data_IF_163518866546
#
_entry.id   IF_163518866546
#
_cell.length_a   1.000
_cell.length_b   1.000
_cell.length_c   1.000
_cell.angle_alpha   90.00
_cell.angle_beta   90.00
_cell.angle_gamma   90.00
#
_symmetry.space_group_name_H-M   'P 1'
#
loop_
_entity.id
_entity.type
_entity.pdbx_description
1 polymer ?
#
# COMPACT_ATOMS: atom_id res chain seq x y z
N UNK A 1 -25.71 -3.03 5.26
CA UNK A 1 -25.12 -2.34 6.21
C UNK A 1 -24.06 -3.21 6.90
N UNK A 2 -23.16 -2.64 6.77
CA UNK A 2 -22.20 -4.08 7.17
C UNK A 2 -22.10 -3.83 8.60
N UNK A 3 -21.41 -5.21 8.73
CA UNK A 3 -21.23 -5.50 10.28
C UNK A 3 -20.59 -4.43 11.43
N UNK A 4 -20.24 -3.76 10.55
CA UNK A 4 -19.36 -2.68 11.69
C UNK A 4 -19.84 -1.43 11.23
N UNK A 5 -20.20 -0.96 12.84
CA UNK A 5 -21.15 0.30 12.71
C UNK A 5 -19.89 1.49 13.27
N UNK A 6 -19.32 2.25 12.50
CA UNK A 6 -18.14 2.95 13.47
C UNK A 6 -18.74 3.99 13.31
N UNK A 7 -18.42 4.56 14.45
CA UNK A 7 -19.08 5.92 15.38
C UNK A 7 -17.91 6.85 15.43
N UNK A 8 -17.95 7.94 14.05
CA UNK A 8 -17.11 8.42 13.52
C UNK A 8 -17.71 9.72 14.46
N UNK A 9 -16.33 10.77 15.15
CA UNK A 9 -17.30 12.05 15.10
C UNK A 9 -16.65 12.82 14.15
N UNK A 10 -17.59 13.11 13.21
CA UNK A 10 -17.73 14.07 12.28
C UNK A 10 -17.08 15.25 12.23
N UNK A 11 -17.58 16.03 13.20
CA UNK A 11 -16.89 17.12 13.83
C UNK A 11 -15.61 17.46 13.78
N UNK A 12 -15.26 16.48 14.67
CA UNK A 12 -13.53 16.47 14.96
C UNK A 12 -12.93 15.33 13.42
N UNK A 13 -13.02 14.92 12.89
CA UNK A 13 -12.67 14.52 11.79
C UNK A 13 -12.40 15.28 10.89
N UNK A 14 -13.69 16.21 10.43
CA UNK A 14 -13.24 17.27 9.49
C UNK A 14 -12.53 18.74 9.90
N UNK A 15 -12.27 18.85 11.46
CA UNK A 15 -11.64 19.90 12.32
C UNK A 15 -9.99 19.20 11.93
N UNK A 16 -9.97 18.06 12.07
CA UNK A 16 -8.64 17.25 12.03
C UNK A 16 -8.26 17.39 10.58
N UNK A 17 -8.62 16.94 9.72
CA UNK A 17 -8.49 17.05 8.09
C UNK A 17 -8.47 18.81 7.26
N UNK A 18 -8.92 19.70 7.63
CA UNK A 18 -8.81 20.96 7.50
C UNK A 18 -7.76 21.41 8.11
N UNK A 19 -7.14 21.12 9.46
CA UNK A 19 -5.55 21.26 9.90
C UNK A 19 -4.55 20.71 9.36
N UNK A 20 -4.64 19.33 8.76
CA UNK A 20 -3.81 18.80 8.30
C UNK A 20 -4.10 19.27 7.09
N UNK A 21 -4.82 19.92 5.76
CA UNK A 21 -4.64 20.54 4.73
C UNK A 21 -3.87 21.90 5.09
N UNK A 22 -4.59 22.95 6.04
CA UNK A 22 -3.81 23.58 6.17
C UNK A 22 -2.64 24.01 6.47
N UNK A 23 -1.98 22.93 7.57
CA UNK A 23 -0.38 22.58 7.91
C UNK A 23 0.28 22.46 6.09
N UNK A 24 -0.46 21.69 5.60
CA UNK A 24 0.38 21.02 4.05
C UNK A 24 0.66 22.49 3.23
N UNK A 25 -0.65 22.89 3.24
CA UNK A 25 -0.66 24.01 2.44
C UNK A 25 0.15 25.63 3.04
N UNK A 26 0.42 25.19 4.37
CA UNK A 26 1.52 26.50 4.51
C UNK A 26 0.48 27.60 5.38
N UNK A 27 -0.70 27.44 5.78
CA UNK A 27 -1.28 28.07 6.39
C UNK A 27 -1.01 27.80 7.85
N UNK A 28 -1.85 28.34 8.81
CA UNK A 28 -1.23 28.56 10.20
C UNK A 28 -2.44 28.05 10.55
N UNK A 29 -1.81 27.27 11.64
CA UNK A 29 -2.69 26.04 12.29
C UNK A 29 -2.92 26.38 14.12
N UNK A 30 -3.85 25.41 14.62
CA UNK A 30 -3.94 25.58 16.27
C UNK A 30 -2.80 24.78 17.18
N UNK A 31 -1.85 23.77 16.47
CA UNK A 31 -1.21 23.01 16.36
C UNK A 31 -0.43 22.13 15.14
N UNK A 32 0.58 21.43 15.38
CA UNK A 32 1.41 20.47 14.71
C UNK A 32 0.57 19.48 14.28
N UNK A 33 -0.10 18.74 13.22
CA UNK A 33 -0.83 17.60 13.59
C UNK A 33 0.21 16.38 13.70
N UNK A 34 -0.26 15.48 14.27
CA UNK A 34 0.61 14.43 14.53
C UNK A 34 -0.07 13.00 14.97
N UNK A 35 0.36 12.05 14.32
CA UNK A 35 -0.65 10.41 14.58
C UNK A 35 0.11 10.18 15.84
N UNK A 36 -0.74 8.99 16.35
CA UNK A 36 0.28 7.75 16.99
C UNK A 36 -0.40 6.64 17.07
N UNK A 37 0.30 5.67 16.30
CA UNK A 37 -0.25 4.12 16.78
C UNK A 37 -0.32 3.87 18.08
N UNK A 38 -1.39 3.49 17.98
CA UNK A 38 -1.78 3.24 19.80
C UNK A 38 -2.47 2.22 19.88
N UNK A 39 -2.02 0.96 20.47
CA UNK A 39 -2.36 -0.64 20.47
C UNK A 39 -3.40 -0.38 21.34
N UNK A 40 -4.95 -0.46 21.42
CA UNK A 40 -5.91 -0.17 22.13
C UNK A 40 -6.39 -1.79 22.57
N UNK A 41 -6.15 -2.10 23.98
CA UNK A 41 -6.78 -3.02 24.46
C UNK A 41 -8.13 -3.31 24.34
N UNK A 42 -8.53 -4.57 23.74
CA UNK A 42 -9.58 -4.93 23.87
C UNK A 42 -10.28 -4.73 22.14
N UNK A 43 -9.46 -4.24 21.42
CA UNK A 43 -10.04 -4.21 19.83
C UNK A 43 -9.75 -5.75 19.68
N UNK A 44 -9.91 -5.67 18.43
CA UNK A 44 -9.88 -7.37 17.45
C UNK A 44 -8.28 -6.88 17.55
N UNK A 45 -7.71 -8.16 17.58
CA UNK A 45 -6.10 -8.34 16.98
C UNK A 45 -5.73 -10.21 16.26
N UNK A 46 -5.85 -9.71 14.92
CA UNK A 46 -5.40 -10.86 14.21
C UNK A 46 -3.75 -10.81 13.96
N UNK A 47 -2.81 -12.25 13.78
CA UNK A 47 -1.76 -12.32 13.42
C UNK A 47 -1.85 -11.59 11.90
N UNK A 48 -0.89 -11.92 11.17
CA UNK A 48 -0.67 -11.67 9.54
C UNK A 48 -1.20 -13.00 8.99
N UNK A 49 -1.30 -14.13 9.24
CA UNK A 49 -1.58 -15.52 8.50
C UNK A 49 -3.22 -15.30 8.82
N UNK A 50 -3.71 -15.07 9.87
CA UNK A 50 -4.97 -14.95 10.19
C UNK A 50 -6.16 -13.90 9.28
N UNK A 51 -4.86 -12.62 8.79
CA UNK A 51 -5.26 -11.91 8.24
C UNK A 51 -5.46 -12.17 6.97
N UNK A 52 -4.54 -12.79 6.34
CA UNK A 52 -4.30 -12.73 5.23
C UNK A 52 -5.07 -14.30 4.20
N UNK A 53 -5.31 -15.11 5.61
CA UNK A 53 -6.44 -16.45 4.97
C UNK A 53 -8.00 -15.98 5.07
N UNK A 54 -8.28 -14.85 5.68
CA UNK A 54 -9.84 -14.20 6.13
C UNK A 54 -9.27 -13.38 6.09
N UNK A 55 -9.67 -12.37 4.92
CA UNK A 55 -9.69 -10.84 4.91
C UNK A 55 -11.35 -10.32 5.73
N UNK A 56 -12.06 -11.03 6.43
CA UNK A 56 -12.79 -10.57 7.16
C UNK A 56 -12.39 -10.14 8.39
N UNK A 57 -10.85 -10.77 8.59
CA UNK A 57 -10.56 -10.72 9.88
C UNK A 57 -9.63 -9.29 10.04
N UNK A 58 -9.23 -8.94 8.71
CA UNK A 58 -8.38 -7.91 8.26
C UNK A 58 -8.94 -6.70 8.70
N UNK A 59 -10.36 -6.78 7.65
CA UNK A 59 -11.18 -5.35 7.64
C UNK A 59 -11.76 -5.37 9.55
N UNK A 60 -12.13 -6.43 10.30
CA UNK A 60 -12.40 -6.48 11.09
C UNK A 60 -11.39 -5.55 12.42
N UNK A 61 -10.20 -5.92 12.23
CA UNK A 61 -9.59 -5.41 12.92
C UNK A 61 -8.67 -3.25 12.42
N UNK A 62 -9.19 -3.42 10.68
CA UNK A 62 -8.71 -2.20 10.60
C UNK A 62 -10.13 -1.17 10.95
N UNK A 63 -11.43 -1.66 10.77
CA UNK A 63 -12.29 -0.97 11.29
C UNK A 63 -12.43 -0.14 12.40
N UNK A 64 -12.33 -1.07 13.74
CA UNK A 64 -12.10 -1.32 15.07
C UNK A 64 -11.02 -0.32 15.26
N UNK A 65 -9.83 -0.52 14.74
CA UNK A 65 -8.90 0.68 14.95
C UNK A 65 -9.02 2.05 14.54
N UNK A 66 -9.58 2.06 12.93
CA UNK A 66 -9.85 3.58 12.19
C UNK A 66 -8.67 3.22 11.44
N UNK A 67 -8.23 2.01 11.63
CA UNK A 67 -6.56 2.11 10.85
C UNK A 67 -6.82 1.70 8.78
N UNK A 68 -7.21 2.27 7.96
CA UNK A 68 -7.24 1.97 6.83
C UNK A 68 -5.72 1.86 6.26
N UNK A 69 -4.77 1.38 7.24
CA UNK A 69 -3.50 1.23 6.55
C UNK A 69 -3.28 -0.23 6.10
N UNK A 70 -3.02 -0.29 4.58
CA UNK A 70 -2.56 -1.88 4.09
C UNK A 70 -1.28 -2.19 4.68
N UNK A 71 -1.07 -2.34 5.73
CA UNK A 71 0.29 -2.78 5.70
C UNK A 71 0.23 -4.54 5.52
N UNK A 72 0.77 -5.22 5.55
CA UNK A 72 1.06 -5.99 4.65
C UNK A 72 0.88 -6.52 3.76
N UNK A 73 0.33 -5.90 2.49
CA UNK A 73 -0.37 -6.14 1.23
C UNK A 73 0.64 -5.57 0.04
N UNK A 74 0.42 -5.86 -1.27
CA UNK A 74 1.37 -6.98 -1.69
C UNK A 74 2.49 -5.40 -2.23
N UNK A 75 3.57 -7.08 -2.31
CA UNK A 75 4.89 -6.32 -2.85
C UNK A 75 4.51 -6.51 -4.29
N UNK A 76 4.56 -5.30 -4.81
CA UNK A 76 4.94 -5.57 -6.43
C UNK A 76 5.83 -6.28 -7.24
N UNK A 77 6.73 -6.49 -6.41
CA UNK A 77 7.38 -7.73 -6.47
C UNK A 77 6.54 -9.40 -6.64
N UNK A 78 5.44 -9.33 -6.47
CA UNK A 78 4.60 -10.74 -6.65
C UNK A 78 3.94 -10.17 -7.92
N UNK A 79 3.69 -8.78 -8.69
CA UNK A 79 3.09 -9.23 -10.14
C UNK A 79 4.32 -9.68 -10.93
N UNK A 80 5.38 -9.71 -10.90
CA UNK A 80 6.65 -10.30 -11.70
C UNK A 80 6.68 -11.93 -11.01
N UNK A 81 5.80 -12.39 -10.44
CA UNK A 81 6.21 -13.92 -10.30
C UNK A 81 6.87 -14.23 -8.84
N UNK A 82 7.15 -12.91 -8.36
CA UNK A 82 8.06 -13.30 -7.23
C UNK A 82 7.03 -14.00 -6.02
N UNK A 83 7.46 -15.21 -5.41
CA UNK A 83 6.95 -15.67 -4.36
C UNK A 83 6.11 -14.91 -2.70
N UNK A 84 5.28 -14.94 -2.48
CA UNK A 84 5.43 -14.23 -1.02
C UNK A 84 5.27 -15.47 -0.01
N UNK A 85 5.97 -14.98 1.00
CA UNK A 85 6.04 -16.10 2.16
C UNK A 85 5.01 -15.21 3.36
N UNK A 86 3.93 -16.23 3.69
CA UNK A 86 3.05 -15.33 4.93
C UNK A 86 3.37 -15.84 5.91
N UNK A 87 3.66 -15.84 7.27
CA UNK A 87 4.39 -15.74 8.59
C UNK A 87 2.87 -15.16 9.23
N UNK A 88 3.14 -15.42 10.61
CA UNK A 88 2.25 -15.17 11.79
C UNK A 88 3.17 -13.93 12.12
N UNK A 89 4.04 -13.63 12.06
CA UNK A 89 4.54 -12.80 13.29
C UNK A 89 5.13 -11.05 12.64
N UNK A 90 5.11 -11.63 10.96
CA UNK A 90 5.69 -10.11 10.23
C UNK A 90 4.94 -10.00 9.09
N UNK A 91 4.54 -9.02 8.16
CA UNK A 91 4.12 -8.86 7.20
C UNK A 91 4.59 -9.47 6.07
N UNK A 92 3.95 -10.09 4.86
CA UNK A 92 3.84 -10.87 3.74
C UNK A 92 5.07 -10.41 3.34
N UNK A 93 6.21 -11.29 3.02
CA UNK A 93 7.84 -11.05 1.92
C UNK A 93 7.94 -11.91 1.36
N UNK A 94 8.91 -11.51 0.48
CA UNK A 94 8.80 -11.77 -0.67
C UNK A 94 10.24 -13.32 -0.49
N UNK A 95 9.75 -14.48 -0.95
CA UNK A 95 10.72 -15.47 -0.79
C UNK A 95 11.64 -15.53 -1.98
N UNK A 96 12.64 -15.84 -1.80
CA UNK A 96 14.02 -15.73 -3.39
C UNK A 96 14.00 -15.15 -4.21
N UNK A 97 13.92 -15.22 -5.53
CA UNK A 97 14.51 -14.24 -6.56
C UNK A 97 13.51 -14.81 -7.81
N UNK A 98 12.81 -13.41 -8.27
CA UNK A 98 12.75 -14.70 -9.89
C UNK A 98 13.79 -14.28 -10.94
N UNK A 99 14.60 -13.50 -11.39
CA UNK A 99 15.48 -13.22 -12.01
C UNK A 99 17.10 -13.67 -11.31
N UNK A 100 18.55 -14.46 -11.84
CA UNK A 100 19.66 -14.92 -11.47
C UNK A 100 20.51 -13.74 -11.58
N UNK A 101 20.06 -12.95 -12.95
CA UNK A 101 21.02 -12.13 -13.42
C UNK A 101 19.97 -10.94 -14.32
N UNK A 102 20.93 -9.92 -14.87
CA UNK A 102 20.09 -8.89 -16.17
C UNK A 102 19.77 -9.77 -17.13
N UNK A 103 20.87 -10.74 -17.93
CA UNK A 103 20.37 -11.32 -18.85
C UNK A 103 19.00 -12.32 -19.11
N UNK A 104 17.92 -12.16 -18.18
CA UNK A 104 16.85 -12.70 -17.85
C UNK A 104 15.89 -11.92 -17.99
N UNK A 105 16.55 -10.77 -17.96
CA UNK A 105 14.97 -9.76 -18.08
C UNK A 105 13.97 -9.96 -18.87
N UNK A 106 14.16 -10.33 -20.08
CA UNK A 106 12.95 -10.85 -21.35
C UNK A 106 11.90 -11.63 -20.98
N UNK A 107 12.50 -12.55 -19.39
CA UNK A 107 11.53 -13.70 -18.75
C UNK A 107 10.51 -12.44 -17.94
N UNK A 108 10.43 -11.41 -17.90
CA UNK A 108 9.17 -10.62 -17.14
C UNK A 108 8.56 -10.10 -18.00
N UNK A 109 7.53 -9.79 -18.20
CA UNK A 109 6.22 -9.02 -18.48
C UNK A 109 6.65 -7.51 -18.08
N UNK A 110 7.07 -7.26 -19.42
CA UNK A 110 7.15 -5.69 -19.98
C UNK A 110 6.05 -4.55 -19.30
N UNK A 111 5.18 -5.55 -19.08
CA UNK A 111 4.21 -4.74 -18.75
C UNK A 111 3.10 -5.71 -17.99
N UNK A 112 2.68 -4.99 -16.08
CA UNK A 112 1.66 -6.00 -15.69
C UNK A 112 0.24 -5.48 -15.21
N UNK A 113 -0.60 -6.02 -15.30
CA UNK A 113 -2.13 -5.72 -14.59
C UNK A 113 -2.48 -5.83 -13.25
N UNK A 114 -2.08 -4.57 -12.52
CA UNK A 114 -2.53 -4.94 -11.48
C UNK A 114 -3.37 -4.91 -10.77
N UNK A 115 -4.68 -5.24 -11.78
CA UNK A 115 -5.81 -5.81 -10.80
C UNK A 115 -6.19 -7.69 -10.90
N UNK A 116 -5.05 -7.79 -11.76
CA UNK A 116 -5.10 -9.59 -11.89
C UNK A 116 -3.63 -10.00 -11.60
N UNK A 117 -2.76 -9.42 -11.94
CA UNK A 117 -1.32 -9.88 -11.73
C UNK A 117 -0.97 -10.43 -10.05
N UNK A 118 -0.03 -10.96 -9.82
CA UNK A 118 0.18 -11.28 -8.41
C UNK A 118 -0.62 -11.14 -7.69
N UNK A 119 0.07 -10.50 -6.75
CA UNK A 119 -1.43 -9.97 -5.41
C UNK A 119 -1.65 -8.96 -6.05
N UNK A 120 -2.14 -7.96 -6.33
CA UNK A 120 -2.70 -7.06 -6.77
C UNK A 120 -4.51 -7.60 -7.43
N UNK A 121 -5.13 -8.51 -7.42
CA UNK A 121 -6.04 -8.78 -7.10
C UNK A 121 -6.67 -8.89 -5.82
N UNK A 122 -6.11 -9.55 -5.04
CA UNK A 122 -6.16 -9.48 -3.44
C UNK A 122 -5.67 -8.32 -3.19
N UNK A 123 -5.03 -7.33 -3.55
CA UNK A 123 -5.47 -5.70 -2.92
C UNK A 123 -6.93 -5.08 -3.46
N UNK A 124 -7.48 -5.27 -4.55
CA UNK A 124 -8.59 -4.46 -4.86
C UNK A 124 -9.58 -5.65 -4.04
N UNK A 125 -9.47 -6.69 -4.03
CA UNK A 125 -10.43 -7.42 -3.28
C UNK A 125 -10.68 -6.97 -2.08
N UNK A 126 -9.51 -6.60 -0.98
CA UNK A 126 -9.59 -6.06 0.17
C UNK A 126 -9.65 -4.11 -0.05
N UNK A 127 -9.42 -3.85 -0.52
CA UNK A 127 -10.11 -3.09 -0.99
C UNK A 127 -11.37 -2.50 -1.19
N UNK A 128 -12.11 -3.30 -2.01
CA UNK A 128 -13.62 -3.21 -2.36
C UNK A 128 -14.16 -3.82 -0.38
N UNK A 129 -13.92 -4.87 -0.30
CA UNK A 129 -13.95 -5.28 1.11
C UNK A 129 -13.84 -4.06 2.12
N UNK A 130 -13.19 -2.87 2.57
CA UNK A 130 -12.88 -2.40 3.15
C UNK A 130 -13.89 -1.18 2.84
N UNK A 131 -13.90 -1.28 1.79
CA UNK A 131 -15.36 0.42 1.26
C UNK A 131 -16.43 -0.32 1.54
N UNK A 132 -16.81 -1.34 1.22
CA UNK A 132 -18.23 -2.21 1.53
C UNK A 132 -18.49 -2.01 3.30
N UNK A 133 -17.32 -2.32 3.71
CA UNK A 133 -17.95 -2.23 5.72
C UNK A 133 -17.82 -0.95 5.70
N UNK A 134 -16.66 -0.08 5.60
CA UNK A 134 -17.01 1.82 5.87
C UNK A 134 -18.11 2.15 5.46
N UNK A 135 -18.69 2.19 4.17
CA UNK A 135 -19.98 2.65 3.78
C UNK A 135 -19.01 3.67 3.10
N UNK A 136 -17.89 3.75 2.90
CA UNK A 136 -17.15 4.76 1.92
C UNK A 136 -17.04 5.93 3.15
N UNK A 137 -16.92 5.90 4.58
CA UNK A 137 -16.75 6.66 5.28
C UNK A 137 -15.11 6.60 5.82
N UNK A 138 -14.27 5.91 5.39
CA UNK A 138 -13.09 5.60 6.04
C UNK A 138 -12.39 5.33 4.29
N UNK A 139 -11.50 6.49 4.12
CA UNK A 139 -10.73 6.67 3.05
C UNK A 139 -9.83 5.46 3.04
N UNK A 140 -9.70 4.82 1.61
CA UNK A 140 -8.33 3.68 1.36
C UNK A 140 -7.61 4.68 0.88
N UNK A 141 -6.12 3.91 1.51
CA UNK A 141 -4.81 4.59 1.62
C UNK A 141 -4.01 3.64 0.27
N UNK A 142 -3.29 4.30 -0.88
CA UNK A 142 -3.06 3.51 -1.71
C UNK A 142 -1.92 2.79 -0.97
N UNK A 143 -1.51 1.61 -1.37
CA UNK A 143 -0.82 0.52 -0.67
C UNK A 143 0.73 0.70 -0.53
N UNK A 144 1.21 0.66 0.98
CA UNK A 144 3.06 0.62 0.78
C UNK A 144 3.66 0.34 -0.22
N UNK A 145 3.92 1.08 -1.31
CA UNK A 145 4.74 0.74 -2.07
C UNK A 145 6.43 1.09 -2.16
N UNK A 146 7.15 -0.29 -1.91
CA UNK A 146 8.71 0.15 -2.07
C UNK A 146 9.01 0.91 -2.94
N UNK A 147 10.38 1.70 -3.11
CA UNK A 147 10.63 2.27 -3.64
C UNK A 147 11.06 1.57 -5.47
N UNK A 148 11.30 1.72 -6.33
CA UNK A 148 11.59 0.88 -7.61
C UNK A 148 12.68 0.29 -7.44
N UNK A 149 13.86 0.85 -6.77
CA UNK A 149 15.12 -0.06 -6.05
C UNK A 149 15.00 -1.04 -5.30
N UNK A 150 14.15 -1.03 -4.64
CA UNK A 150 13.57 -2.13 -3.58
C UNK A 150 12.44 -2.99 -3.85
N UNK A 151 12.26 -3.02 -5.36
CA UNK A 151 11.22 -4.18 -5.60
C UNK A 151 12.17 -4.45 -6.25
N UNK A 152 13.09 -4.41 -7.08
CA UNK A 152 13.98 -4.43 -7.78
C UNK A 152 14.46 -5.19 -7.31
N UNK A 153 15.13 -5.04 -5.79
CA UNK A 153 15.90 -6.53 -5.16
C UNK A 153 15.21 -7.30 -4.71
N UNK A 154 13.97 -7.42 -4.77
CA UNK A 154 13.22 -8.51 -4.39
C UNK A 154 12.91 -9.48 -5.75
N UNK A 155 13.26 -8.84 -7.12
CA UNK A 155 13.25 -9.97 -8.11
C UNK A 155 14.38 -10.32 -8.39
N UNK A 156 15.27 -9.11 -8.55
CA UNK A 156 17.01 -9.95 -8.69
C UNK A 156 17.80 -9.51 -7.64
N UNK A 157 18.76 -10.19 -6.76
CA UNK A 157 19.97 -10.12 -5.71
C UNK A 157 20.35 -8.63 -6.18
N UNK A 158 20.26 -8.05 -5.21
CA UNK A 158 20.73 -6.88 -5.18
C UNK A 158 22.89 -6.70 -5.27
N UNK A 159 23.47 -7.74 -5.33
CA UNK A 159 24.83 -8.08 -5.92
C UNK A 159 25.10 -7.89 -7.47
N UNK A 160 24.16 -8.53 -8.03
CA UNK A 160 23.77 -8.63 -9.44
C UNK A 160 22.98 -7.40 -9.90
N UNK A 161 22.01 -6.79 -9.63
CA UNK A 161 21.56 -5.03 -9.24
C UNK A 161 22.82 -3.88 -9.42
N UNK A 162 23.33 -3.96 -8.00
CA UNK A 162 24.68 -3.56 -8.64
C UNK A 162 25.84 -3.58 -9.73
N UNK A 163 26.39 -4.72 -9.88
CA UNK A 163 27.38 -5.13 -10.82
C UNK A 163 26.77 -4.79 -12.15
N UNK A 164 25.10 -4.87 -12.68
CA UNK A 164 24.39 -4.48 -13.73
C UNK A 164 24.15 -3.08 -14.11
N UNK A 165 24.46 -2.19 -12.86
CA UNK A 165 24.37 -1.24 -13.11
C UNK A 165 25.93 -0.52 -13.84
N UNK A 166 26.89 -1.65 -13.98
CA UNK A 166 28.32 -1.14 -14.62
C UNK A 166 28.33 -1.83 -16.16
N UNK A 167 27.83 -2.64 -15.94
CA UNK A 167 28.15 -3.85 -17.15
C UNK A 167 27.01 -3.85 -17.95
N UNK A 168 25.39 -3.28 -17.68
CA UNK A 168 24.61 -3.40 -18.61
C UNK A 168 23.87 -2.47 -17.95
N UNK A 169 24.29 -1.21 -18.26
CA UNK A 169 23.62 0.05 -17.93
C UNK A 169 21.93 0.49 -18.56
N UNK A 170 22.24 -0.21 -19.81
CA UNK A 170 20.86 -0.20 -20.22
C UNK A 170 20.04 -0.77 -20.37
N UNK A 171 20.22 -2.10 -20.24
CA UNK A 171 19.10 -3.11 -19.39
C UNK A 171 18.86 -2.48 -18.41
N UNK A 172 19.40 -2.13 -17.50
CA UNK A 172 19.59 -1.38 -15.59
C UNK A 172 18.20 -0.64 -16.02
N UNK A 173 18.47 0.17 -17.37
CA UNK A 173 17.70 1.52 -17.26
C UNK A 173 15.79 0.57 -17.70
N UNK A 174 16.11 -0.17 -18.48
CA UNK A 174 14.92 -1.08 -18.66
C UNK A 174 14.42 -1.65 -17.80
N UNK A 175 14.71 -2.31 -16.95
CA UNK A 175 14.33 -2.63 -15.51
C UNK A 175 13.55 -2.80 -14.79
N UNK A 176 14.52 -0.77 -14.54
CA UNK A 176 13.90 0.21 -13.76
C UNK A 176 12.27 0.84 -14.07
N UNK A 177 12.63 0.84 -15.30
CA UNK A 177 11.31 1.25 -16.02
C UNK A 177 9.94 0.57 -16.13
N UNK A 178 10.23 -0.68 -16.29
CA UNK A 178 9.48 -1.69 -15.90
C UNK A 178 8.65 -1.73 -14.85
N UNK A 179 9.94 -1.75 -13.23
CA UNK A 179 9.47 -1.91 -12.43
C UNK A 179 8.46 -0.96 -12.01
N UNK A 180 9.31 0.86 -12.46
CA UNK A 180 8.44 1.68 -12.03
C UNK A 180 6.73 1.98 -12.79
N UNK A 181 6.98 1.60 -13.82
CA UNK A 181 5.71 0.95 -14.67
C UNK A 181 4.76 0.55 -14.08
N UNK A 182 4.92 -0.54 -13.12
CA UNK A 182 4.38 -1.41 -12.28
C UNK A 182 3.81 -1.09 -11.25
N UNK A 183 5.01 0.28 -10.52
CA UNK A 183 4.10 0.97 -9.93
C UNK A 183 2.92 1.80 -9.62
N UNK A 184 3.26 2.95 -10.97
CA UNK A 184 2.50 3.71 -11.77
C UNK A 184 1.15 2.97 -11.83
N UNK A 185 0.91 2.10 -12.35
CA UNK A 185 0.16 1.31 -13.03
C UNK A 185 -0.56 0.97 -11.91
N UNK A 186 -0.28 0.48 -10.57
CA UNK A 186 -1.20 0.25 -9.08
C UNK A 186 -1.24 1.04 -8.41
N UNK A 187 -0.67 2.46 -8.38
CA UNK A 187 -1.34 3.61 -8.25
C UNK A 187 -2.87 4.25 -8.92
N UNK A 188 -2.62 4.26 -10.72
CA UNK A 188 -3.67 4.51 -11.59
C UNK A 188 -5.15 3.71 -11.14
N UNK A 189 -4.13 2.32 -11.08
CA UNK A 189 -5.87 1.30 -11.00
C UNK A 189 -6.64 1.71 -9.41
N UNK A 190 -5.93 1.74 -8.67
CA UNK A 190 -6.66 2.81 -7.15
C UNK A 190 -6.98 3.48 -7.37
N UNK A 191 -6.35 4.71 -8.03
CA UNK A 191 -7.10 5.92 -8.19
C UNK A 191 -8.23 5.80 -8.98
N UNK A 192 -8.56 5.08 -10.05
CA UNK A 192 -9.56 4.86 -11.16
C UNK A 192 -10.43 4.07 -10.28
N UNK A 193 -10.24 2.78 -9.67
CA UNK A 193 -11.49 2.39 -8.96
C UNK A 193 -12.07 3.01 -7.64
N UNK A 194 -10.97 4.06 -6.99
CA UNK A 194 -11.14 4.31 -5.79
C UNK A 194 -11.55 5.43 -5.32
N UNK A 195 -10.89 6.52 -6.05
CA UNK A 195 -10.05 7.97 -5.99
C UNK A 195 -11.50 9.06 -6.53
N UNK A 196 -12.33 8.17 -6.46
CA UNK A 196 -14.22 8.95 -7.09
C UNK A 196 -14.79 8.96 -5.48
N UNK A 197 -14.80 8.04 -4.60
CA UNK A 197 -14.91 7.91 -2.91
C UNK A 197 -14.07 7.87 -2.15
N UNK A 198 -13.00 8.32 -2.50
CA UNK A 198 -12.02 8.57 -1.23
C UNK A 198 -11.47 10.23 -2.57
N UNK A 199 -12.16 11.00 -1.95
CA UNK A 199 -11.73 12.45 -2.09
C UNK A 199 -10.27 13.27 -1.31
N UNK A 200 -9.83 12.25 -0.81
CA UNK A 200 -8.35 12.75 0.14
C UNK A 200 -7.42 11.91 -0.35
N UNK A 201 -7.66 10.64 -1.03
CA UNK A 201 -6.46 10.03 -1.69
C UNK A 201 -5.40 11.51 -2.36
N UNK A 202 -5.61 12.16 -3.30
CA UNK A 202 -5.24 13.18 -3.83
C UNK A 202 -4.04 14.03 -3.11
N UNK A 203 -4.29 14.15 -2.16
CA UNK A 203 -3.81 15.12 -0.42
C UNK A 203 -2.47 14.23 -0.23
N UNK A 204 -2.63 12.77 -0.29
CA UNK A 204 -1.17 11.84 0.29
C UNK A 204 -0.09 12.05 -0.86
N UNK A 205 -0.52 12.41 -2.15
CA UNK A 205 0.95 12.00 -3.10
C UNK A 205 1.22 13.14 -3.11
N UNK A 206 2.23 13.62 -2.12
CA UNK A 206 3.20 14.81 -2.59
C UNK A 206 4.55 13.91 -3.07
N UNK A 207 5.30 14.54 -3.79
CA UNK A 207 6.73 13.90 -4.72
C UNK A 207 7.36 13.85 -3.22
N UNK A 208 7.29 11.99 -2.89
CA UNK A 208 8.68 11.20 -2.53
C UNK A 208 8.10 10.88 -0.99
N UNK A 209 6.76 10.84 -1.03
CA UNK A 209 6.38 10.37 0.25
C UNK A 209 5.59 9.35 0.51
N UNK A 210 5.27 7.97 0.65
CA UNK A 210 4.47 7.06 0.61
C UNK A 210 4.04 7.26 2.32
N UNK A 211 3.30 8.09 2.19
CA UNK A 211 2.19 8.35 3.26
C UNK A 211 1.03 8.63 3.71
N UNK A 212 0.23 7.62 2.88
CA UNK A 212 -1.36 7.73 3.52
C UNK A 212 -1.82 7.50 4.97
N UNK A 213 -1.32 8.22 5.58
CA UNK A 213 -1.73 8.28 7.23
C UNK A 213 -3.03 9.47 7.23
N UNK A 214 -4.39 8.96 8.13
CA UNK A 214 -4.98 9.77 8.11
C UNK A 214 -5.24 9.89 9.22
N UNK A 215 -4.85 10.90 9.68
CA UNK A 215 -4.59 11.12 11.27
C UNK A 215 -6.06 11.39 11.61
N UNK A 216 -6.67 10.21 12.68
CA UNK A 216 -7.32 10.92 13.89
C UNK A 216 -6.84 11.22 14.66
N UNK A 217 -6.89 12.65 14.79
CA UNK A 217 -6.56 13.10 16.81
C UNK A 217 -7.31 12.29 17.39
N UNK A 218 -6.63 10.95 18.25
CA UNK A 218 -7.06 10.28 19.34
C UNK A 218 -7.08 11.34 20.46
#
# INVERSE_FOLDING_TARGET
>A
MGKYTLKLDKDRLAESRKRVSDYYNGRPVDRIPFSFHIQTSGLPHYNYRQCNEDFSKFIEQTIAGVNAQFEGFPDTASMFGAEQLVVDENPPFTRGRVLNDIDGLDKLPAKVDPENDGWGKRLMQVCDMCMDAAGGEIPICVCDHQSPYGIATKIMDNENLMLAMYDAPEEMMRFMEIVTGAIDGTIAAMERLYGAKAEHIRAAIGPGISRCCFETDA
#
